data_IF_793256608152
#
_entry.id   IF_793256608152
#
_cell.length_a   1.000
_cell.length_b   1.000
_cell.length_c   1.000
_cell.angle_alpha   90.00
_cell.angle_beta   90.00
_cell.angle_gamma   90.00
#
_symmetry.space_group_name_H-M   'P 1'
#
loop_
_entity.id
_entity.type
_entity.pdbx_description
1 polymer ?
#
# COMPACT_ATOMS: atom_id res chain seq x y z
N UNK A 1 -27.17 13.27 -27.41
CA UNK A 1 -26.14 13.09 -26.03
C UNK A 1 -25.00 13.12 -26.88
N UNK A 2 -24.06 13.50 -25.51
CA UNK A 2 -22.64 14.10 -26.03
C UNK A 2 -22.13 12.33 -26.05
N UNK A 3 -21.39 12.18 -26.71
CA UNK A 3 -20.80 10.34 -27.15
C UNK A 3 -19.80 11.02 -25.72
N UNK A 4 -19.71 9.50 -25.11
CA UNK A 4 -19.09 9.14 -23.80
C UNK A 4 -17.53 8.85 -24.14
N UNK A 5 -16.81 9.97 -23.74
CA UNK A 5 -15.17 10.05 -24.08
C UNK A 5 -14.78 8.98 -23.18
N UNK A 6 -14.06 7.68 -23.49
CA UNK A 6 -13.41 6.61 -22.78
C UNK A 6 -11.58 7.16 -22.85
N UNK A 7 -11.78 6.95 -21.81
CA UNK A 7 -10.28 7.55 -20.81
C UNK A 7 -9.15 6.00 -20.78
N UNK A 8 -8.67 6.24 -21.34
CA UNK A 8 -7.54 5.08 -21.28
C UNK A 8 -8.18 3.63 -21.91
N UNK A 9 -7.81 2.67 -20.82
CA UNK A 9 -8.87 1.54 -21.38
C UNK A 9 -10.27 1.71 -21.06
N UNK A 10 -10.54 2.60 -20.67
CA UNK A 10 -12.38 2.52 -19.54
C UNK A 10 -12.39 2.05 -18.32
N UNK A 11 -11.29 1.79 -17.50
CA UNK A 11 -11.27 1.11 -16.09
C UNK A 11 -11.64 2.22 -15.11
N UNK A 12 -11.90 1.77 -14.30
CA UNK A 12 -11.38 2.89 -13.12
C UNK A 12 -10.12 3.05 -12.55
N UNK A 13 -9.36 2.59 -13.04
CA UNK A 13 -8.32 2.80 -12.67
C UNK A 13 -7.88 4.26 -13.89
N UNK A 14 -7.79 3.94 -14.74
CA UNK A 14 -7.65 4.88 -16.12
C UNK A 14 -8.32 6.51 -15.74
N UNK A 15 -9.68 6.34 -15.31
CA UNK A 15 -10.43 7.62 -14.52
C UNK A 15 -10.03 8.08 -13.07
N UNK A 16 -9.15 7.53 -12.52
CA UNK A 16 -8.47 8.00 -11.21
C UNK A 16 -7.13 8.67 -11.74
N UNK A 17 -6.42 7.81 -12.62
CA UNK A 17 -5.16 8.51 -12.78
C UNK A 17 -5.67 9.68 -13.45
N UNK A 18 -6.34 9.57 -14.59
CA UNK A 18 -7.04 11.19 -15.01
C UNK A 18 -7.38 12.55 -14.54
N UNK A 19 -8.18 11.81 -13.20
CA UNK A 19 -8.62 12.48 -12.34
C UNK A 19 -7.06 12.90 -11.02
N UNK A 20 -6.42 12.56 -11.33
CA UNK A 20 -5.47 12.69 -10.04
C UNK A 20 -4.59 14.01 -11.18
N UNK A 21 -4.37 13.77 -12.66
CA UNK A 21 -3.36 14.48 -13.81
C UNK A 21 -4.36 15.58 -13.17
N UNK A 22 -5.36 16.04 -13.98
CA UNK A 22 -5.89 16.99 -14.26
C UNK A 22 -5.98 17.85 -12.90
N UNK A 23 -6.16 17.34 -11.64
CA UNK A 23 -6.06 18.08 -9.96
C UNK A 23 -4.39 18.66 -10.09
N UNK A 24 -3.41 17.81 -10.12
CA UNK A 24 -2.27 18.03 -9.89
C UNK A 24 -1.81 19.19 -11.51
N UNK A 25 -2.41 19.43 -12.12
CA UNK A 25 -2.38 20.83 -13.19
C UNK A 25 -3.03 21.51 -12.87
N UNK A 26 -4.34 22.02 -12.08
CA UNK A 26 -4.66 22.78 -11.57
C UNK A 26 -4.25 23.15 -10.37
N UNK A 27 -3.71 22.64 -9.71
CA UNK A 27 -2.69 22.98 -8.33
C UNK A 27 -1.10 23.46 -8.82
N UNK A 28 -1.08 23.29 -10.12
CA UNK A 28 0.56 23.77 -10.60
C UNK A 28 1.62 22.85 -10.41
N UNK A 29 1.38 21.72 -10.13
CA UNK A 29 2.35 20.99 -9.43
C UNK A 29 3.19 20.23 -10.41
N UNK A 30 4.24 19.50 -10.01
CA UNK A 30 4.99 18.98 -10.80
C UNK A 30 4.40 17.73 -11.25
N UNK A 31 4.50 17.12 -12.37
CA UNK A 31 4.17 15.76 -12.93
C UNK A 31 5.23 15.08 -13.21
N UNK A 32 6.42 15.20 -13.24
CA UNK A 32 7.92 14.65 -13.33
C UNK A 32 8.16 13.18 -12.80
N UNK A 33 7.16 12.74 -11.58
CA UNK A 33 7.15 11.87 -10.96
C UNK A 33 5.92 11.55 -9.94
N UNK A 34 4.93 10.97 -10.26
CA UNK A 34 4.03 10.53 -9.69
C UNK A 34 4.31 9.24 -8.72
N UNK A 35 3.87 9.41 -7.22
CA UNK A 35 4.31 8.43 -6.20
C UNK A 35 2.75 7.54 -5.90
N UNK A 36 2.10 6.70 -5.93
CA UNK A 36 1.69 5.66 -5.58
C UNK A 36 2.37 5.17 -4.56
N UNK A 37 1.04 5.15 -3.25
CA UNK A 37 1.62 4.10 -2.15
C UNK A 37 0.82 3.02 -1.60
N UNK A 38 1.05 2.29 -0.71
CA UNK A 38 0.56 1.32 -0.61
C UNK A 38 1.54 0.34 0.83
N UNK A 39 0.60 0.34 1.94
CA UNK A 39 1.12 0.19 3.44
C UNK A 39 0.81 -1.30 4.06
N UNK A 40 1.52 -2.22 4.34
CA UNK A 40 1.32 -3.04 5.24
C UNK A 40 1.39 -2.80 6.45
N UNK A 41 0.89 -3.47 7.29
CA UNK A 41 1.03 -3.29 9.03
C UNK A 41 1.45 -4.88 9.20
N UNK A 42 2.86 -4.88 10.08
CA UNK A 42 3.80 -5.93 10.22
C UNK A 42 2.99 -6.83 11.10
N UNK A 43 2.22 -6.32 11.57
CA UNK A 43 1.72 -6.80 13.43
C UNK A 43 1.02 -7.97 13.14
N UNK A 44 0.58 -8.51 12.51
CA UNK A 44 -0.49 -9.48 11.88
C UNK A 44 -0.35 -10.04 10.37
N UNK A 45 -1.27 -11.66 9.97
CA UNK A 45 -0.54 -12.16 9.24
C UNK A 45 -1.51 -11.46 7.98
N UNK A 46 -0.34 -11.34 6.91
CA UNK A 46 -1.15 -10.51 5.77
C UNK A 46 -2.33 -11.26 4.69
N UNK A 47 -3.26 -10.89 4.49
CA UNK A 47 -4.60 -11.75 3.71
C UNK A 47 -4.68 -10.91 2.30
N UNK A 48 -6.02 -11.41 1.99
CA UNK A 48 -6.31 -10.73 0.78
C UNK A 48 -6.41 -9.63 0.59
N UNK A 49 -7.34 -8.78 1.89
CA UNK A 49 -7.04 -7.73 2.05
C UNK A 49 -6.02 -7.01 1.73
N UNK A 50 -4.69 -7.20 2.46
CA UNK A 50 -3.71 -6.50 2.08
C UNK A 50 -3.21 -6.25 0.85
N UNK A 51 -3.33 -7.95 0.23
CA UNK A 51 -3.02 -7.58 -1.05
C UNK A 51 -3.49 -7.09 -1.74
N UNK A 52 -5.02 -6.84 -1.81
CA UNK A 52 -6.17 -6.24 -2.70
C UNK A 52 -5.54 -4.44 -2.67
N UNK A 53 -4.83 -3.97 -1.57
CA UNK A 53 -4.48 -2.70 -1.18
C UNK A 53 -3.34 -2.12 -2.22
N UNK A 54 -1.97 -3.15 -2.04
CA UNK A 54 -0.71 -3.13 -3.17
C UNK A 54 -1.18 -3.44 -4.62
N UNK A 55 -2.35 -4.18 -5.10
CA UNK A 55 -2.82 -4.41 -6.37
C UNK A 55 -3.43 -3.09 -6.72
N UNK A 56 -4.42 -2.38 -6.14
CA UNK A 56 -4.85 -0.97 -6.59
C UNK A 56 -3.81 -0.17 -6.75
N UNK A 57 -2.93 0.35 -5.45
CA UNK A 57 -1.90 1.06 -5.78
C UNK A 57 -1.08 1.10 -7.01
N UNK A 58 -0.76 -0.11 -7.64
CA UNK A 58 0.23 -0.20 -8.69
C UNK A 58 -0.51 -0.39 -9.59
N UNK A 59 -2.16 -0.62 -9.53
CA UNK A 59 -2.83 -0.42 -10.87
C UNK A 59 -2.64 1.24 -11.03
N UNK A 60 -3.02 1.92 -9.99
CA UNK A 60 -3.14 3.18 -10.74
C UNK A 60 -1.43 3.92 -11.29
N UNK A 61 -0.72 3.42 -10.62
CA UNK A 61 0.63 3.30 -11.33
C UNK A 61 0.81 3.16 -12.48
N UNK A 62 0.52 2.02 -13.04
CA UNK A 62 0.03 1.62 -14.31
C UNK A 62 -0.22 2.34 -14.75
N UNK A 63 -1.68 2.95 -14.87
CA UNK A 63 -2.85 3.44 -15.68
C UNK A 63 -2.12 5.31 -15.73
N UNK A 64 -1.37 5.65 -14.72
CA UNK A 64 -0.76 6.43 -14.99
C UNK A 64 0.97 6.55 -16.02
N UNK A 65 1.47 5.55 -16.03
CA UNK A 65 2.47 5.34 -17.11
C UNK A 65 1.87 5.07 -18.43
N UNK A 66 0.21 4.63 -18.93
CA UNK A 66 -0.32 4.33 -20.06
C UNK A 66 -0.56 5.82 -20.52
N UNK A 67 -1.14 6.25 -19.49
CA UNK A 67 -1.53 8.25 -19.70
C UNK A 67 0.14 8.86 -20.15
N UNK A 68 1.04 8.69 -20.06
CA UNK A 68 2.33 9.20 -20.44
C UNK A 68 3.34 9.58 -19.32
N UNK A 69 2.46 9.73 -18.50
CA UNK A 69 3.24 9.91 -17.08
C UNK A 69 4.40 8.56 -16.44
N UNK A 70 5.34 9.43 -15.58
CA UNK A 70 6.39 8.64 -14.69
C UNK A 70 5.85 8.08 -13.71
N UNK A 71 5.66 7.18 -13.25
CA UNK A 71 5.04 7.11 -11.86
C UNK A 71 5.49 5.55 -11.35
N UNK A 72 5.89 5.94 -10.03
CA UNK A 72 6.38 4.38 -8.85
C UNK A 72 5.47 4.21 -8.01
N UNK A 73 5.44 3.08 -7.50
CA UNK A 73 4.92 2.25 -6.12
C UNK A 73 5.62 2.18 -5.31
N UNK A 74 5.77 3.11 -4.07
CA UNK A 74 5.74 2.96 -2.86
C UNK A 74 5.32 1.71 -1.80
N UNK A 75 5.79 0.41 -1.81
CA UNK A 75 5.41 -0.65 -0.77
C UNK A 75 6.04 -0.08 0.67
N UNK A 76 5.19 -0.09 1.29
CA UNK A 76 5.85 0.12 3.06
C UNK A 76 5.22 -0.55 3.46
N UNK A 77 6.06 -0.98 4.91
CA UNK A 77 5.65 -2.35 5.97
C UNK A 77 6.20 -1.19 7.17
N UNK A 78 4.75 -0.96 7.65
CA UNK A 78 4.41 -0.28 9.61
C UNK A 78 5.18 -0.92 10.53
N UNK A 79 6.30 -1.75 10.32
CA UNK A 79 7.41 -2.75 11.13
C UNK A 79 7.33 -1.82 12.51
N UNK A 80 7.45 -0.96 12.42
CA UNK A 80 7.83 0.06 13.66
C UNK A 80 6.88 0.42 14.57
N UNK A 81 5.66 -0.02 14.10
CA UNK A 81 4.23 -0.32 15.19
C UNK A 81 4.00 -0.90 16.08
N UNK A 82 3.47 -0.40 17.16
CA UNK A 82 3.33 -1.09 18.34
C UNK A 82 2.69 -2.71 18.52
N UNK A 83 2.91 -3.49 19.16
CA UNK A 83 1.86 -4.85 18.60
C UNK A 83 0.62 -4.23 19.64
N UNK A 84 -0.61 -4.31 19.47
CA UNK A 84 -1.51 -3.66 20.12
C UNK A 84 -2.52 -5.00 20.51
N UNK A 85 -2.35 -5.89 20.22
CA UNK A 85 -2.35 -7.30 20.58
C UNK A 85 -1.89 -8.51 19.95
N UNK A 86 -1.93 -9.70 21.10
CA UNK A 86 -1.46 -11.18 20.86
C UNK A 86 -2.75 -11.28 19.48
N UNK A 87 -2.39 -11.77 18.32
CA UNK A 87 -3.18 -12.53 16.88
C UNK A 87 -3.74 -13.79 17.79
N UNK A 88 -4.82 -14.36 16.88
CA UNK A 88 -5.13 -15.53 17.31
C UNK A 88 -4.31 -16.96 16.80
N UNK A 89 -3.68 -17.86 17.47
CA UNK A 89 -3.12 -18.66 17.25
C UNK A 89 -1.34 -18.72 17.00
N UNK A 90 -1.08 -17.30 17.70
CA UNK A 90 0.15 -16.84 18.40
C UNK A 90 0.40 -16.91 19.74
N UNK A 91 1.70 -17.34 20.41
CA UNK A 91 2.08 -17.93 21.45
C UNK A 91 1.32 -17.01 22.84
N UNK A 92 1.06 -16.88 23.71
CA UNK A 92 0.96 -16.40 24.64
C UNK A 92 1.82 -15.33 25.54
N UNK A 93 3.13 -15.84 24.84
CA UNK A 93 4.20 -15.03 25.81
C UNK A 93 4.71 -13.71 24.81
N UNK A 94 3.99 -13.59 23.83
CA UNK A 94 3.85 -12.09 23.46
C UNK A 94 3.05 -11.62 24.09
N UNK A 95 2.37 -11.22 24.68
CA UNK A 95 1.55 -10.47 25.68
C UNK A 95 2.63 -9.63 26.81
N UNK A 96 3.67 -10.37 26.93
CA UNK A 96 5.14 -9.26 27.32
C UNK A 96 5.47 -8.10 26.59
N UNK A 97 5.42 -8.43 25.11
CA UNK A 97 5.57 -7.82 24.23
C UNK A 97 5.14 -6.57 23.50
N UNK A 98 4.02 -6.07 24.14
CA UNK A 98 2.79 -5.46 24.19
C UNK A 98 3.01 -4.46 23.62
N UNK A 99 2.36 -3.03 22.85
CA UNK A 99 2.89 -1.50 22.53
C UNK A 99 5.08 -1.72 21.95
N UNK A 100 5.31 -3.02 22.22
CA UNK A 100 7.05 -2.75 21.30
C UNK A 100 6.75 -2.49 19.78
N UNK A 101 7.59 -1.89 19.15
CA UNK A 101 7.75 -1.99 17.67
C UNK A 101 7.74 -3.51 17.48
N UNK A 102 6.89 -4.31 16.61
CA UNK A 102 7.03 -5.63 15.78
C UNK A 102 8.55 -6.24 15.29
N UNK A 103 8.93 -4.88 14.97
CA UNK A 103 10.56 -5.04 14.19
C UNK A 103 11.80 -5.81 15.43
N UNK A 104 11.32 -5.28 16.71
CA UNK A 104 12.53 -5.75 18.08
C UNK A 104 11.86 -7.08 18.55
N UNK A 105 10.47 -7.63 18.35
CA UNK A 105 9.54 -8.52 18.41
C UNK A 105 10.52 -9.80 18.40
N UNK A 106 10.87 -11.02 19.12
CA UNK A 106 11.89 -12.22 18.54
C UNK A 106 10.60 -12.62 17.60
N UNK A 107 10.62 -13.29 16.27
CA UNK A 107 10.01 -14.30 15.59
C UNK A 107 9.83 -15.57 16.27
N UNK A 108 7.47 -15.49 16.45
CA UNK A 108 7.58 -16.55 17.50
C UNK A 108 7.43 -17.97 16.44
N UNK A 109 7.87 -18.24 15.50
CA UNK A 109 7.52 -19.35 14.89
C UNK A 109 9.42 -19.60 14.23
N UNK A 110 10.62 -18.75 14.61
CA UNK A 110 12.20 -18.85 14.83
C UNK A 110 12.74 -19.28 13.57
N UNK A 111 11.71 -18.94 12.40
CA UNK A 111 12.14 -18.57 10.98
C UNK A 111 12.98 -17.53 10.58
N UNK A 112 12.41 -16.39 11.25
CA UNK A 112 13.06 -15.14 10.80
C UNK A 112 13.62 -14.42 12.24
N UNK A 113 14.19 -13.17 11.93
CA UNK A 113 15.29 -12.57 12.76
C UNK A 113 13.92 -11.75 13.71
N UNK A 114 12.65 -11.35 13.47
CA UNK A 114 11.88 -10.60 14.62
C UNK A 114 10.56 -10.82 13.73
N UNK A 115 9.34 -10.58 14.61
CA UNK A 115 8.11 -10.65 14.39
C UNK A 115 7.99 -10.06 12.91
N UNK A 116 8.13 -8.99 12.48
CA UNK A 116 7.82 -8.62 11.39
C UNK A 116 8.25 -9.49 9.88
N UNK A 117 9.41 -9.68 10.19
CA UNK A 117 10.11 -10.72 8.62
C UNK A 117 9.70 -11.65 8.50
#
# INVERSE_FOLDING_TARGET
MRPKEIIGHGTWLDKVAYELVEREKRLGRSLDLIRTESGLGASGIPHVGSMADAVRAYGVTMALKELGYNSELIAFSDDMDGLRKVPEGLPSWLEDHLLEPVSSIPDPLGCHKSYSE
#
